data_IF_720188773219
#
_entry.id   IF_720188773219
#
_cell.length_a   1.000
_cell.length_b   1.000
_cell.length_c   1.000
_cell.angle_alpha   90.00
_cell.angle_beta   90.00
_cell.angle_gamma   90.00
#
_symmetry.space_group_name_H-M   'P 1'
#
loop_
_entity.id
_entity.type
_entity.pdbx_description
1 polymer ?
#
# COMPACT_ATOMS: atom_id res chain seq x y z
N UNK A 1 -20.41 -17.51 11.58
CA UNK A 1 -19.93 -16.28 12.25
C UNK A 1 -18.19 -16.00 12.13
N UNK A 2 -18.09 -14.56 11.56
CA UNK A 2 -16.72 -14.87 11.62
C UNK A 2 -15.90 -14.92 12.68
N UNK A 3 -14.55 -15.73 12.70
CA UNK A 3 -14.16 -16.33 13.60
C UNK A 3 -12.96 -15.24 14.10
N UNK A 4 -11.79 -14.30 13.00
CA UNK A 4 -11.03 -13.74 13.15
C UNK A 4 -11.34 -12.32 12.21
N UNK A 5 -11.24 -11.33 12.76
CA UNK A 5 -10.40 -10.63 11.79
C UNK A 5 -9.41 -9.59 11.90
N UNK A 6 -8.41 -9.87 11.17
CA UNK A 6 -6.88 -9.11 10.69
C UNK A 6 -6.49 -8.37 9.85
N UNK A 7 -5.90 -7.46 9.61
CA UNK A 7 -5.41 -6.15 8.77
C UNK A 7 -4.25 -6.46 8.78
N UNK A 8 -3.58 -6.95 7.40
CA UNK A 8 -1.93 -6.89 6.98
C UNK A 8 -1.94 -5.84 5.99
N UNK A 9 -0.87 -4.89 6.05
CA UNK A 9 -0.61 -3.78 5.52
C UNK A 9 1.13 -3.90 4.95
N UNK A 10 1.07 -3.12 3.43
CA UNK A 10 2.26 -3.22 3.04
C UNK A 10 2.62 -1.21 3.01
N UNK A 11 3.10 -0.57 3.69
CA UNK A 11 3.22 0.44 4.04
C UNK A 11 4.69 1.45 4.10
N UNK A 12 4.92 1.42 3.08
CA UNK A 12 6.73 2.06 2.72
C UNK A 12 6.40 3.65 3.58
N UNK A 13 5.76 4.49 3.41
CA UNK A 13 5.56 5.76 3.99
C UNK A 13 4.87 6.07 4.74
N UNK A 14 3.97 5.04 5.63
CA UNK A 14 3.11 5.11 6.64
C UNK A 14 1.20 5.72 6.60
N UNK A 15 1.41 5.96 5.06
CA UNK A 15 -0.02 6.52 4.29
C UNK A 15 -0.87 4.96 4.51
N UNK A 16 -0.56 4.03 3.96
CA UNK A 16 -1.71 2.97 4.00
C UNK A 16 -1.41 2.14 5.40
N UNK A 17 -0.22 2.42 6.21
CA UNK A 17 -0.43 1.91 7.95
C UNK A 17 -1.30 2.87 8.36
N UNK A 18 -1.89 3.68 8.36
CA UNK A 18 -2.41 5.09 8.51
C UNK A 18 -4.22 4.45 8.26
N UNK A 19 -4.55 4.46 7.56
CA UNK A 19 -6.03 3.50 6.82
C UNK A 19 -5.65 2.10 7.55
N UNK A 20 -4.62 1.57 7.69
CA UNK A 20 -4.79 -0.16 8.38
C UNK A 20 -5.18 -0.07 9.84
N UNK A 21 -4.41 0.97 10.08
CA UNK A 21 -5.05 1.38 11.66
C UNK A 21 -6.41 1.90 12.16
N UNK A 22 -7.08 2.87 10.86
CA UNK A 22 -8.97 3.65 11.54
C UNK A 22 -9.53 1.68 10.94
N UNK A 23 -8.33 1.09 10.26
CA UNK A 23 -9.41 0.12 10.37
C UNK A 23 -9.93 -0.90 11.38
N UNK A 24 -8.28 -1.15 11.60
CA UNK A 24 -8.09 -2.06 13.33
C UNK A 24 -8.71 -1.31 13.99
N UNK A 25 -9.08 -0.02 14.32
CA UNK A 25 -9.36 0.89 16.09
C UNK A 25 -11.08 0.82 15.51
N UNK A 26 -11.65 0.78 14.18
CA UNK A 26 -13.15 0.30 14.30
C UNK A 26 -13.49 -0.65 14.37
N UNK A 27 -12.93 -1.62 13.86
CA UNK A 27 -12.94 -3.17 13.82
C UNK A 27 -12.83 -3.25 15.54
N UNK A 28 -12.13 -2.79 16.50
CA UNK A 28 -11.33 -3.00 17.86
C UNK A 28 -10.62 -4.57 17.72
N UNK A 29 -9.91 -4.34 16.44
CA UNK A 29 -9.10 -5.71 16.39
C UNK A 29 -7.36 -5.30 16.76
N UNK A 30 -6.28 -6.10 16.79
CA UNK A 30 -5.64 -6.22 16.96
C UNK A 30 -4.69 -5.07 15.80
N UNK A 31 -3.51 -4.55 16.33
CA UNK A 31 -2.35 -3.41 15.55
C UNK A 31 -2.05 -4.69 13.99
N UNK A 32 -2.19 -3.58 12.60
CA UNK A 32 -1.93 -4.15 11.51
C UNK A 32 -0.79 -5.23 11.41
N UNK A 33 -0.73 -6.56 11.30
CA UNK A 33 0.88 -6.69 10.67
C UNK A 33 1.44 -5.94 9.27
N UNK A 34 3.00 -5.68 9.97
CA UNK A 34 3.46 -4.83 8.56
C UNK A 34 3.82 -6.24 7.99
N UNK A 35 3.90 -6.02 6.44
CA UNK A 35 4.49 -6.94 5.40
C UNK A 35 5.37 -6.32 4.85
N UNK A 36 5.73 -5.10 4.84
CA UNK A 36 6.49 -3.51 4.19
C UNK A 36 7.84 -4.66 4.01
N UNK A 37 9.14 -4.37 4.36
CA UNK A 37 10.60 -5.09 4.57
C UNK A 37 10.03 -6.92 4.12
N UNK A 38 9.22 -7.52 4.97
CA UNK A 38 9.38 -8.96 4.64
C UNK A 38 8.06 -9.54 5.30
N UNK A 39 7.87 -10.87 4.72
CA UNK A 39 6.82 -11.94 4.79
C UNK A 39 6.73 -12.54 6.05
N UNK A 40 5.62 -13.16 6.02
CA UNK A 40 5.55 -13.99 7.44
C UNK A 40 4.80 -15.04 6.79
N UNK A 41 5.01 -16.42 7.62
CA UNK A 41 4.42 -17.25 7.32
C UNK A 41 2.78 -17.17 8.00
N UNK A 42 1.70 -17.32 7.50
CA UNK A 42 0.47 -16.95 8.08
C UNK A 42 -0.65 -17.71 7.01
N UNK A 43 -1.47 -17.99 8.10
CA UNK A 43 -2.52 -19.44 7.61
C UNK A 43 -4.09 -18.88 8.12
N UNK A 44 -5.34 -18.59 6.97
CA UNK A 44 -6.54 -18.54 7.43
C UNK A 44 -7.51 -19.75 7.28
N UNK A 45 -8.33 -19.63 7.72
CA UNK A 45 -9.49 -20.21 7.96
C UNK A 45 -10.54 -19.62 6.82
N UNK A 46 -11.69 -20.88 6.77
CA UNK A 46 -13.26 -20.23 6.11
C UNK A 46 -14.03 -19.23 6.36
N UNK A 47 -13.35 -19.40 8.17
CA UNK A 47 -14.34 -18.59 8.55
C UNK A 47 -13.46 -16.83 9.11
N UNK A 48 -12.47 -17.00 8.47
CA UNK A 48 -11.59 -15.48 8.79
C UNK A 48 -12.00 -14.57 7.74
N UNK A 49 -11.62 -13.05 8.37
CA UNK A 49 -12.06 -11.83 7.37
C UNK A 49 -10.53 -11.35 7.56
N UNK A 50 -9.85 -10.88 6.29
CA UNK A 50 -8.46 -10.38 6.32
C UNK A 50 -9.24 -9.21 5.36
N UNK A 51 -8.23 -8.31 6.04
CA UNK A 51 -8.06 -6.53 4.90
C UNK A 51 -6.29 -7.02 4.47
N UNK A 52 -6.19 -6.35 3.14
CA UNK A 52 -5.50 -6.42 2.64
C UNK A 52 -5.02 -4.85 2.49
N UNK A 53 -4.44 -4.51 3.15
CA UNK A 53 -4.00 -2.74 2.88
C UNK A 53 -2.36 -2.17 2.24
N UNK A 54 -2.53 -1.78 0.89
CA UNK A 54 -1.47 -1.83 -0.03
C UNK A 54 -1.37 -0.53 -0.73
N UNK A 55 -1.04 0.02 -1.37
CA UNK A 55 -0.43 1.30 -1.94
C UNK A 55 -0.40 1.30 -2.96
N UNK A 56 -1.05 2.19 -4.07
CA UNK A 56 -0.40 2.05 -5.84
C UNK A 56 0.41 2.63 -6.19
N UNK A 57 1.20 1.75 -6.82
CA UNK A 57 2.24 2.26 -7.77
C UNK A 57 1.74 2.34 -9.46
N UNK A 58 1.83 3.59 -10.26
CA UNK A 58 1.65 3.08 -11.37
C UNK A 58 0.22 3.07 -12.11
N UNK A 59 -0.84 2.65 -10.93
CA UNK A 59 -1.85 2.09 -11.18
C UNK A 59 -1.80 0.14 -10.82
N UNK A 60 -0.78 -0.28 -10.34
CA UNK A 60 -0.37 -1.64 -9.92
C UNK A 60 -0.43 -1.81 -8.80
N UNK A 61 -0.18 -2.79 -8.25
CA UNK A 61 0.30 -3.71 -6.84
C UNK A 61 1.89 -3.54 -7.10
N UNK A 62 2.73 -2.96 -5.95
CA UNK A 62 4.21 -2.81 -5.84
C UNK A 62 4.71 -4.33 -5.86
N UNK A 63 5.45 -4.73 -6.84
CA UNK A 63 6.04 -6.01 -7.00
C UNK A 63 6.51 -6.61 -5.78
N UNK A 64 7.14 -7.02 -4.90
CA UNK A 64 7.24 -6.80 -3.52
C UNK A 64 5.75 -7.79 -2.87
N UNK A 65 4.42 -7.13 -3.06
CA UNK A 65 3.34 -7.96 -2.51
C UNK A 65 3.43 -9.36 -3.33
N UNK A 66 3.75 -9.61 -4.40
CA UNK A 66 3.55 -10.97 -4.93
C UNK A 66 4.70 -11.90 -3.88
N UNK A 67 5.91 -11.50 -3.89
CA UNK A 67 6.88 -12.45 -3.00
C UNK A 67 6.07 -12.37 -1.50
N UNK A 68 5.92 -11.19 -0.90
CA UNK A 68 5.06 -11.16 0.48
C UNK A 68 3.85 -12.21 0.80
N UNK A 69 2.91 -12.08 -0.78
CA UNK A 69 1.66 -12.77 -0.85
C UNK A 69 1.94 -14.17 -0.53
N UNK A 70 3.14 -14.96 -1.51
CA UNK A 70 4.09 -16.55 -0.90
C UNK A 70 3.32 -16.63 0.38
N UNK A 71 3.83 -16.13 1.36
CA UNK A 71 3.68 -16.71 2.83
C UNK A 71 2.71 -16.09 3.36
N UNK A 72 0.96 -15.93 2.46
CA UNK A 72 -0.06 -15.82 2.90
C UNK A 72 -0.93 -17.37 2.56
N UNK A 73 -1.69 -18.09 3.35
CA UNK A 73 -2.82 -18.83 3.28
C UNK A 73 -3.93 -18.44 3.58
N UNK A 74 -5.19 -18.49 2.16
CA UNK A 74 -6.45 -18.44 3.11
C UNK A 74 -7.06 -19.23 2.93
N UNK A 75 -7.02 -20.87 2.45
CA UNK A 75 -7.90 -20.91 2.71
C UNK A 75 -9.48 -21.14 3.20
N UNK A 76 -9.68 -21.19 1.77
CA UNK A 76 -11.37 -20.27 1.95
C UNK A 76 -11.18 -19.10 2.58
N UNK A 77 -10.63 -18.18 3.35
CA UNK A 77 -11.13 -17.54 3.81
C UNK A 77 -11.24 -16.06 3.04
N UNK A 78 -12.13 -14.88 4.06
CA UNK A 78 -12.91 -13.69 3.29
C UNK A 78 -11.96 -12.68 2.94
N UNK A 79 -11.73 -11.94 2.19
CA UNK A 79 -10.59 -10.67 1.44
C UNK A 79 -11.70 -9.64 1.45
N UNK A 80 -11.02 -8.41 2.30
CA UNK A 80 -11.08 -7.06 1.90
C UNK A 80 -9.73 -6.25 1.19
N UNK A 81 -9.64 -5.94 -0.05
CA UNK A 81 -8.63 -5.25 -0.55
C UNK A 81 -9.03 -3.71 -0.92
N UNK A 82 -7.63 -3.01 0.20
CA UNK A 82 -8.05 -1.64 0.44
C UNK A 82 -6.68 -0.71 -0.21
N UNK A 83 -6.99 -0.46 -1.31
CA UNK A 83 -6.26 0.13 -2.13
C UNK A 83 -6.05 1.88 -1.27
N UNK A 84 -4.82 2.36 -1.15
CA UNK A 84 -4.21 3.29 -0.36
C UNK A 84 -3.07 3.98 -1.76
N UNK A 85 -3.74 5.12 -2.47
CA UNK A 85 -2.82 5.88 -2.85
C UNK A 85 -2.87 7.61 -3.07
N UNK A 86 -2.04 7.98 -3.59
CA UNK A 86 -1.17 9.44 -3.48
C UNK A 86 -2.53 10.18 -4.59
N UNK A 87 -3.56 10.19 -4.58
CA UNK A 87 -4.35 11.27 -5.28
C UNK A 87 -4.29 11.17 -6.64
N UNK A 88 -4.00 10.16 -7.27
CA UNK A 88 -3.86 9.73 -8.83
C UNK A 88 -5.02 8.81 -9.31
N UNK A 89 -4.93 7.97 -9.20
CA UNK A 89 -5.75 6.93 -9.62
C UNK A 89 -5.18 5.46 -9.12
N UNK A 90 -6.16 4.35 -9.01
CA UNK A 90 -6.09 3.21 -8.82
C UNK A 90 -6.01 2.17 -9.80
N UNK A 91 -6.47 2.83 -11.09
CA UNK A 91 -6.29 1.63 -12.15
C UNK A 91 -6.73 0.32 -11.93
N UNK A 92 -5.60 -0.41 -12.09
CA UNK A 92 -5.84 -2.16 -12.11
C UNK A 92 -5.42 -2.62 -10.91
N UNK A 93 -4.76 -2.00 -9.77
CA UNK A 93 -4.76 -2.42 -8.75
C UNK A 93 -5.71 -3.39 -7.58
N UNK A 94 -6.65 -2.91 -7.50
CA UNK A 94 -7.22 -3.54 -7.18
C UNK A 94 -8.15 -4.90 -7.42
N UNK A 95 -8.05 -5.25 -9.28
CA UNK A 95 -8.13 -5.70 -9.85
C UNK A 95 -7.00 -7.34 -9.12
N UNK A 96 -5.88 -6.63 -9.76
CA UNK A 96 -4.58 -7.35 -9.72
C UNK A 96 -4.51 -8.07 -8.11
N UNK A 97 -4.83 -7.03 -7.00
CA UNK A 97 -5.05 -7.77 -5.72
C UNK A 97 -5.84 -8.62 -5.65
N UNK A 98 -6.82 -8.66 -6.39
CA UNK A 98 -8.16 -9.86 -5.89
C UNK A 98 -7.31 -11.06 -6.56
N UNK A 99 -7.25 -10.87 -7.86
CA UNK A 99 -6.01 -12.26 -8.73
C UNK A 99 -5.27 -12.57 -7.32
N UNK A 100 -4.43 -12.11 -6.99
CA UNK A 100 -3.26 -12.68 -6.44
C UNK A 100 -3.88 -13.29 -4.96
N UNK A 101 -5.36 -12.85 -4.31
CA UNK A 101 -6.01 -13.22 -3.05
C UNK A 101 -6.43 -14.37 -3.61
N UNK A 102 -6.98 -14.31 -4.81
CA UNK A 102 -8.12 -15.77 -5.02
C UNK A 102 -6.78 -16.56 -5.53
N UNK A 103 -5.52 -16.68 -6.01
CA UNK A 103 -4.94 -17.37 -5.75
C UNK A 103 -4.40 -17.99 -5.02
N UNK A 104 -4.19 -17.52 -3.54
CA UNK A 104 -3.34 -17.54 -2.35
C UNK A 104 -4.72 -18.52 -1.59
N UNK A 105 -6.22 -18.64 -1.97
CA UNK A 105 -7.02 -19.06 -1.74
C UNK A 105 -7.99 -18.63 -0.88
N UNK A 106 -7.94 -17.13 -0.99
CA UNK A 106 -9.33 -16.35 0.06
C UNK A 106 -10.61 -15.70 -1.32
N UNK A 107 -11.55 -15.57 -0.81
CA UNK A 107 -12.58 -15.30 -1.40
C UNK A 107 -12.77 -13.63 -1.09
N UNK A 108 -12.27 -12.85 -2.06
CA UNK A 108 -12.56 -11.51 -2.60
C UNK A 108 -14.52 -11.07 -2.10
N UNK A 109 -14.61 -10.00 -0.87
CA UNK A 109 -15.66 -9.89 -0.22
C UNK A 109 -16.22 -8.66 -0.33
N UNK A 110 -15.28 -7.38 -0.57
CA UNK A 110 -15.23 -6.10 -0.67
C UNK A 110 -13.98 -5.81 -1.04
N UNK A 111 -14.29 -4.13 -1.52
CA UNK A 111 -12.93 -3.23 -1.76
C UNK A 111 -13.42 -1.73 -1.32
N UNK A 112 -11.64 -0.86 -1.01
CA UNK A 112 -11.80 0.20 -0.77
C UNK A 112 -10.94 0.88 -1.77
N UNK A 113 -10.81 1.62 -2.49
CA UNK A 113 -10.43 3.04 -2.63
C UNK A 113 -10.03 4.17 -1.57
N UNK A 114 -8.24 4.53 -0.94
CA UNK A 114 -8.51 5.31 -0.22
C UNK A 114 -7.45 6.20 -0.79
N UNK A 115 -7.28 7.51 0.10
CA UNK A 115 -6.30 8.51 -0.33
C UNK A 115 -5.64 8.99 0.81
N UNK A 116 -4.19 8.88 0.27
CA UNK A 116 -3.06 9.26 1.63
C UNK A 116 -2.31 10.13 0.62
N UNK A 117 -0.97 11.22 1.50
CA UNK A 117 -0.34 11.58 0.85
C UNK A 117 0.63 10.81 -0.04
N UNK A 118 0.69 11.51 -1.14
CA UNK A 118 1.64 11.19 -2.35
C UNK A 118 3.14 10.45 -1.78
N UNK A 119 3.81 9.50 -1.86
CA UNK A 119 5.32 9.30 -1.50
C UNK A 119 6.25 10.33 -1.98
N UNK A 120 5.94 10.66 -3.09
CA UNK A 120 7.02 11.30 -3.61
C UNK A 120 6.64 12.90 -3.49
N UNK A 121 5.13 13.17 -3.36
CA UNK A 121 5.28 14.87 -3.10
C UNK A 121 3.96 14.69 -2.48
N UNK A 122 3.96 15.08 -1.31
CA UNK A 122 3.33 15.24 -0.09
C UNK A 122 2.18 16.37 -0.05
N UNK A 123 2.08 16.84 -1.16
CA UNK A 123 1.54 17.84 -1.31
C UNK A 123 0.18 17.68 -2.09
N UNK A 124 -0.09 16.31 -2.54
CA UNK A 124 -0.69 15.52 -3.11
C UNK A 124 -1.33 14.87 -2.26
N UNK A 125 -2.53 14.74 -2.19
CA UNK A 125 -3.51 14.26 -0.80
C UNK A 125 -2.90 14.66 0.53
N UNK A 126 -2.55 15.73 0.90
CA UNK A 126 -2.39 16.66 2.12
C UNK A 126 -3.03 16.44 3.09
N UNK A 127 -2.89 15.90 4.42
CA UNK A 127 -4.11 16.05 5.15
C UNK A 127 -5.30 14.77 4.83
N UNK A 128 -4.85 13.95 3.98
CA UNK A 128 -5.75 12.55 4.05
C UNK A 128 -5.19 11.56 4.63
N UNK A 129 -6.77 10.13 4.95
CA UNK A 129 -7.42 10.71 5.07
C UNK A 129 -7.88 11.58 6.21
N UNK A 130 -8.93 12.46 5.49
CA UNK A 130 -9.71 13.48 6.62
C UNK A 130 -10.72 12.94 6.92
N UNK A 131 -11.59 13.87 7.98
CA UNK A 131 -12.69 13.21 8.53
C UNK A 131 -14.04 12.70 7.89
N UNK A 132 -14.33 13.54 6.26
CA UNK A 132 -15.10 13.03 5.83
C UNK A 132 -14.86 11.42 5.15
N UNK A 133 -13.49 11.47 4.99
CA UNK A 133 -12.45 10.20 4.37
C UNK A 133 -13.02 8.66 5.47
N UNK A 134 -12.76 9.32 6.45
CA UNK A 134 -13.34 8.10 8.07
C UNK A 134 -14.35 7.78 7.83
N UNK A 135 -15.34 8.72 8.25
CA UNK A 135 -16.30 9.00 8.14
C UNK A 135 -17.24 7.66 7.09
N UNK A 136 -16.80 7.96 6.06
CA UNK A 136 -17.25 7.27 4.31
C UNK A 136 -16.86 6.12 4.62
N UNK A 137 -14.89 5.88 5.57
CA UNK A 137 -14.75 4.22 5.59
C UNK A 137 -15.63 3.38 6.92
N UNK A 138 -16.09 4.10 7.97
CA UNK A 138 -16.58 3.50 8.69
C UNK A 138 -18.05 3.24 8.19
N UNK A 139 -18.51 4.12 7.57
CA UNK A 139 -20.23 3.72 7.09
C UNK A 139 -19.96 2.13 6.37
N UNK A 140 -18.63 1.79 5.39
CA UNK A 140 -18.75 1.03 4.39
C UNK A 140 -18.49 -0.25 5.36
N UNK A 141 -17.38 0.01 6.50
CA UNK A 141 -17.26 -1.39 7.44
C UNK A 141 -18.15 -1.95 8.47
N UNK A 142 -19.20 -0.46 8.71
CA UNK A 142 -20.56 -0.87 8.88
C UNK A 142 -21.85 -1.71 7.96
N UNK A 143 -21.60 -1.54 7.09
CA UNK A 143 -22.28 -1.93 6.26
C UNK A 143 -21.73 -3.63 5.77
N UNK A 144 -20.33 -3.52 5.59
CA UNK A 144 -19.82 -4.72 5.45
C UNK A 144 -20.15 -5.97 6.40
N UNK A 145 -19.68 -5.55 7.95
CA UNK A 145 -20.44 -6.13 9.06
C UNK A 145 -21.50 -6.38 9.51
N UNK A 146 -22.52 -5.77 8.29
CA UNK A 146 -23.88 -5.82 9.03
C UNK A 146 -24.63 -7.02 7.92
N UNK A 147 -24.18 -7.26 7.09
CA UNK A 147 -24.26 -8.30 5.99
C UNK A 147 -24.46 -9.70 6.45
N UNK A 148 -25.27 -10.56 6.40
CA UNK A 148 -25.74 -12.18 6.75
C UNK A 148 -24.69 -12.92 6.23
N UNK A 149 -24.73 -12.35 5.22
CA UNK A 149 -23.46 -13.52 4.07
C UNK A 149 -22.77 -12.65 3.46
N UNK A 150 -21.31 -13.01 3.43
CA UNK A 150 -20.16 -12.23 2.52
C UNK A 150 -20.24 -12.88 1.11
N UNK A 151 -20.72 -12.13 -0.05
CA UNK A 151 -20.52 -12.64 -1.13
C UNK A 151 -19.49 -12.12 -1.79
N UNK A 152 -18.82 -12.91 -3.26
CA UNK A 152 -17.90 -12.31 -3.57
C UNK A 152 -18.17 -10.74 -4.48
N UNK A 153 -17.24 -10.34 -4.47
CA UNK A 153 -17.52 -8.79 -5.02
C UNK A 153 -16.36 -9.05 -6.18
N UNK A 154 -16.78 -8.50 -7.82
CA UNK A 154 -16.04 -8.08 -8.42
C UNK A 154 -15.10 -6.85 -8.71
N UNK A 155 -13.61 -7.08 -8.09
CA UNK A 155 -13.14 -5.78 -8.34
C UNK A 155 -12.82 -5.23 -9.89
N UNK A 156 -12.76 -3.50 -9.69
CA UNK A 156 -12.09 -2.36 -10.76
C UNK A 156 -11.29 -2.74 -11.29
N UNK A 157 -11.10 -2.87 -12.58
CA UNK A 157 -10.02 -2.85 -13.47
C UNK A 157 -9.99 -3.36 -14.76
N UNK A 158 -8.92 -3.56 -15.10
CA UNK A 158 -8.78 -4.59 -16.77
C UNK A 158 -8.06 -5.17 -16.75
N UNK A 159 -7.98 -6.48 -17.82
CA UNK A 159 -7.20 -7.36 -18.24
C UNK A 159 -6.61 -7.68 -19.87
N UNK A 160 -5.59 -7.19 -20.35
CA UNK A 160 -4.13 -7.33 -19.52
C UNK A 160 -4.11 -5.92 -19.19
N UNK A 161 -3.76 -6.03 -17.75
CA UNK A 161 -3.39 -4.96 -16.26
C UNK A 161 -2.20 -4.03 -17.31
N UNK A 162 -2.88 -2.81 -16.93
CA UNK A 162 -1.84 -1.53 -17.29
C UNK A 162 -0.06 -2.10 -17.55
N UNK A 163 0.44 -1.81 -18.23
CA UNK A 163 2.28 -1.75 -18.51
C UNK A 163 2.74 -0.88 -17.18
N UNK A 164 3.57 -1.94 -16.28
CA UNK A 164 4.07 -0.99 -15.09
C UNK A 164 5.56 -0.86 -16.10
N UNK A 165 6.30 0.29 -16.16
CA UNK A 165 7.43 0.77 -16.46
C UNK A 165 8.20 1.33 -15.58
N UNK A 166 7.52 1.21 -14.11
CA UNK A 166 8.50 1.76 -13.21
C UNK A 166 8.37 3.33 -12.65
N UNK A 167 8.73 3.66 -12.13
CA UNK A 167 8.80 5.35 -11.61
C UNK A 167 10.76 5.97 -11.38
N UNK A 168 10.64 6.41 -12.41
CA UNK A 168 11.95 6.90 -12.48
C UNK A 168 12.73 7.80 -11.12
N UNK A 169 12.44 7.51 -10.00
CA UNK A 169 12.67 8.58 -9.05
C UNK A 169 13.65 7.86 -7.37
N UNK A 170 14.69 7.44 -7.74
CA UNK A 170 16.00 7.42 -7.32
C UNK A 170 16.17 7.82 -6.14
N UNK A 171 16.11 7.79 -5.05
CA UNK A 171 16.61 8.70 -3.82
C UNK A 171 18.00 8.20 -3.71
N UNK A 172 19.14 9.41 -3.09
CA UNK A 172 20.53 9.64 -3.29
C UNK A 172 21.11 9.79 -1.40
N UNK A 173 21.94 9.46 -0.96
CA UNK A 173 22.39 10.24 0.05
C UNK A 173 23.24 11.10 0.00
N UNK A 174 23.62 12.21 1.30
CA UNK A 174 24.10 13.35 0.99
C UNK A 174 25.31 12.90 1.53
N UNK A 175 26.22 13.73 1.02
CA UNK A 175 27.85 14.11 1.54
C UNK A 175 27.85 13.90 3.07
N UNK A 176 26.80 14.13 4.26
CA UNK A 176 26.95 13.93 4.80
C UNK A 176 26.03 12.71 5.77
N UNK A 177 26.16 11.80 5.35
CA UNK A 177 25.51 10.65 5.55
C UNK A 177 26.46 9.53 6.50
N UNK A 178 25.66 9.43 7.69
CA UNK A 178 26.64 8.71 8.60
C UNK A 178 27.06 7.39 8.30
N UNK A 179 26.17 7.14 7.26
CA UNK A 179 26.56 5.35 7.15
C UNK A 179 25.62 3.96 7.96
N UNK A 180 24.40 4.93 8.64
CA UNK A 180 24.03 3.74 9.67
C UNK A 180 23.34 3.02 9.41
N UNK A 181 23.12 2.52 7.80
CA UNK A 181 22.65 1.56 7.46
C UNK A 181 21.17 1.21 7.43
N UNK A 182 20.43 2.31 8.37
CA UNK A 182 18.53 2.04 8.40
C UNK A 182 18.12 2.23 6.94
N UNK A 183 18.23 2.52 5.87
CA UNK A 183 18.11 2.58 4.47
C UNK A 183 18.12 1.44 4.09
N UNK A 184 18.97 1.28 4.25
CA UNK A 184 19.47 -0.50 3.72
C UNK A 184 18.41 -1.33 4.14
N UNK A 185 18.61 -1.30 5.65
CA UNK A 185 17.45 -2.67 6.53
C UNK A 185 16.10 -1.73 5.99
N UNK A 186 15.83 -0.86 5.94
CA UNK A 186 14.27 -0.54 5.89
C UNK A 186 13.93 -1.19 4.17
N UNK A 187 15.10 -1.00 3.09
CA UNK A 187 14.79 -1.22 1.74
C UNK A 187 13.95 -2.41 1.48
N UNK A 188 12.22 -2.31 0.79
CA UNK A 188 11.59 -3.46 1.52
C UNK A 188 12.29 -4.47 -0.41
N UNK A 189 12.91 -4.05 -0.98
CA UNK A 189 13.13 -4.80 -2.52
C UNK A 189 15.01 -4.65 -2.35
N UNK A 190 15.78 -4.50 -1.08
CA UNK A 190 17.30 -4.92 -0.71
C UNK A 190 17.68 -3.83 -2.31
N UNK A 191 17.24 -2.58 -2.58
CA UNK A 191 18.02 -1.53 -3.64
C UNK A 191 18.98 -0.75 -2.92
N UNK A 192 19.32 -0.92 -1.92
CA UNK A 192 20.61 -0.37 -1.11
C UNK A 192 21.26 -1.34 -0.27
N UNK A 193 22.78 -1.49 -0.70
CA UNK A 193 23.51 -2.25 -0.01
C UNK A 193 23.79 -1.73 1.18
N UNK A 194 24.00 -2.32 2.40
CA UNK A 194 24.39 -2.18 3.48
C UNK A 194 25.94 -1.60 4.05
N UNK A 195 26.70 -2.52 2.73
CA UNK A 195 28.34 -1.60 2.51
C UNK A 195 28.47 -0.22 1.81
N UNK A 196 27.27 -0.25 1.01
CA UNK A 196 27.48 1.09 0.42
C UNK A 196 25.75 2.00 0.42
N UNK A 197 25.66 2.34 1.93
CA UNK A 197 24.31 2.66 2.17
C UNK A 197 24.20 4.27 1.28
N UNK A 198 25.05 4.94 0.42
CA UNK A 198 25.19 6.19 -0.28
C UNK A 198 23.95 5.86 -1.52
N UNK A 199 24.42 4.55 -2.23
CA UNK A 199 23.53 4.53 -3.63
C UNK A 199 22.54 3.71 -3.55
N UNK A 200 21.96 3.76 -4.52
CA UNK A 200 20.70 2.89 -4.67
C UNK A 200 21.12 2.40 -6.00
N UNK A 201 20.82 0.84 -5.96
CA UNK A 201 20.52 -0.35 -6.64
C UNK A 201 19.07 0.20 -7.77
N UNK A 202 19.33 0.85 -9.19
CA UNK A 202 17.71 1.60 -9.74
C UNK A 202 17.22 -0.14 -10.43
N UNK A 203 17.96 -0.60 -10.46
CA UNK A 203 17.10 -2.14 -11.17
C UNK A 203 16.21 -2.84 -10.10
N UNK A 204 16.47 -2.60 -9.11
CA UNK A 204 15.61 -3.23 -7.51
C UNK A 204 15.01 -1.95 -7.36
N UNK A 205 14.94 -0.68 -7.52
CA UNK A 205 14.36 -0.22 -6.73
C UNK A 205 12.79 0.62 -6.82
N UNK A 206 11.95 0.06 -6.39
CA UNK A 206 10.64 0.26 -6.57
C UNK A 206 9.81 1.98 -6.88
N UNK A 207 10.86 2.89 -5.80
CA UNK A 207 10.50 4.36 -5.73
C UNK A 207 9.39 4.90 -4.51
N UNK A 208 9.59 4.02 -3.26
CA UNK A 208 8.41 3.83 -2.33
C UNK A 208 8.64 5.07 -1.58
N UNK A 209 10.03 5.38 -1.15
CA UNK A 209 10.64 6.53 -0.59
C UNK A 209 10.10 6.03 0.75
N UNK A 210 10.56 4.83 0.77
CA UNK A 210 10.80 4.37 2.39
C UNK A 210 12.29 4.99 3.15
N UNK A 211 13.08 4.55 2.48
CA UNK A 211 14.41 4.82 2.68
C UNK A 211 14.36 6.35 2.95
N UNK A 212 13.59 7.42 2.44
CA UNK A 212 13.77 8.77 2.78
C UNK A 212 13.06 9.20 4.04
N UNK A 213 11.85 8.08 4.32
CA UNK A 213 10.98 8.01 5.46
C UNK A 213 11.47 8.27 6.84
N UNK A 214 12.42 7.11 6.15
CA UNK A 214 12.74 6.05 7.66
C UNK A 214 14.08 6.71 7.78
N UNK A 215 15.07 7.84 7.28
CA UNK A 215 16.37 8.22 7.62
C UNK A 215 16.16 9.13 8.59
N UNK A 216 16.84 8.36 9.86
CA UNK A 216 17.01 9.21 11.02
C UNK A 216 17.18 10.77 11.54
N UNK A 217 18.20 11.01 10.12
CA UNK A 217 19.11 12.06 10.12
C UNK A 217 18.79 13.18 8.64
N UNK A 218 17.34 12.82 7.94
CA UNK A 218 17.38 13.55 7.00
C UNK A 218 18.57 13.89 5.79
N UNK A 219 18.89 12.98 5.52
CA UNK A 219 20.11 12.92 4.38
C UNK A 219 19.58 12.00 3.48
N UNK A 220 18.79 11.34 3.27
CA UNK A 220 18.35 10.08 1.94
C UNK A 220 17.35 11.22 1.67
N UNK A 221 17.33 11.45 0.35
CA UNK A 221 16.40 12.21 -0.58
C UNK A 221 16.45 12.12 -2.03
N UNK A 222 15.73 12.53 -2.33
CA UNK A 222 15.61 12.79 -3.74
C UNK A 222 16.28 13.61 -4.46
N UNK A 223 17.59 13.71 -5.45
CA UNK A 223 17.68 15.00 -6.12
C UNK A 223 16.64 15.70 -6.66
N UNK A 224 16.73 17.18 -6.36
CA UNK A 224 15.79 18.19 -6.27
C UNK A 224 15.38 18.53 -7.96
N UNK A 225 16.40 17.96 -8.68
CA UNK A 225 16.04 18.43 -10.17
C UNK A 225 15.30 17.16 -10.24
N UNK A 226 15.14 15.87 -10.07
CA UNK A 226 14.42 14.76 -10.37
C UNK A 226 13.06 15.10 -9.72
N UNK A 227 13.00 15.73 -8.31
CA UNK A 227 11.88 15.95 -7.20
C UNK A 227 10.91 16.92 -7.98
N UNK A 228 11.66 18.00 -8.79
CA UNK A 228 10.86 19.02 -9.83
C UNK A 228 10.33 18.69 -10.76
N UNK A 229 11.25 17.33 -11.69
CA UNK A 229 10.72 17.03 -12.64
C UNK A 229 9.37 15.84 -12.65
N UNK A 230 9.70 14.93 -11.31
CA UNK A 230 8.31 14.30 -11.00
C UNK A 230 7.28 15.23 -10.41
N UNK A 231 7.55 15.89 -9.32
CA UNK A 231 6.51 16.96 -9.00
C UNK A 231 5.34 17.83 -10.23
N UNK A 232 6.06 18.13 -11.51
CA UNK A 232 5.52 18.41 -12.08
C UNK A 232 4.48 17.75 -12.96
N UNK A 233 5.17 16.60 -13.41
CA UNK A 233 4.49 15.28 -14.02
C UNK A 233 3.45 15.43 -13.06
N UNK A 234 3.36 15.00 -11.92
CA UNK A 234 1.94 14.79 -10.98
C UNK A 234 1.19 15.83 -10.84
N UNK A 235 1.49 17.28 -11.09
CA UNK A 235 0.70 18.52 -10.82
C UNK A 235 -1.03 18.16 -11.65
N UNK A 236 -0.91 17.91 -13.09
CA UNK A 236 -1.95 17.93 -13.47
C UNK A 236 -2.94 16.38 -13.41
N UNK A 237 -2.00 15.43 -12.84
CA UNK A 237 -2.83 13.99 -12.82
C UNK A 237 -3.40 13.60 -11.35
N UNK A 238 -2.71 14.18 -10.22
CA UNK A 238 -3.52 14.56 -8.80
C UNK A 238 -4.20 15.72 -8.80
N UNK A 239 -4.41 16.69 -9.27
CA UNK A 239 -5.20 18.04 -9.18
C UNK A 239 -6.55 17.37 -8.74
N UNK A 240 -7.17 18.53 -8.09
CA UNK A 240 -8.47 17.88 -7.48
C UNK A 240 -8.54 17.35 -6.56
N UNK A 241 -9.95 17.30 -5.20
CA UNK A 241 -10.11 16.12 -4.73
C UNK A 241 -10.81 14.80 -5.04
N UNK A 242 -9.91 13.74 -5.40
CA UNK A 242 -10.50 12.37 -5.63
C UNK A 242 -11.25 12.26 -3.33
N UNK A 243 -11.99 10.99 -4.07
CA UNK A 243 -13.28 11.03 -3.13
C UNK A 243 -13.09 9.43 -2.95
N UNK A 244 -13.19 9.03 -1.62
CA UNK A 244 -13.26 7.10 -1.49
C UNK A 244 -14.14 6.46 -2.34
N UNK A 245 -13.95 5.33 -2.79
CA UNK A 245 -15.05 4.41 -3.28
C UNK A 245 -14.63 3.41 -2.74
N UNK A 246 -15.90 2.53 -2.87
CA UNK A 246 -16.33 1.54 -2.18
C UNK A 246 -17.48 0.51 -2.79
N UNK A 247 -16.75 -0.73 -2.61
CA UNK A 247 -17.00 -2.31 -3.75
C UNK A 247 -18.05 -2.96 -2.49
N UNK A 248 -19.20 -3.36 -2.64
CA UNK A 248 -19.80 -4.68 -1.77
C UNK A 248 -20.32 -5.58 -2.40
#
# INVERSE_FOLDING_TARGET
MLNKLTVLCFSPTGGVEKVAQLIANELKVAAPYDYTTRGYEVSFSSDDLVFFCFPVYGGRIPTPMYDRMNYVHGNGAKAVLVAVYGNRAVEDALLEMSDLCLNRGFKVVGGAEMIAPHSIDKRFGAGRPDASDIAALNKFLASLMAKQELTTVAMPGKRPYKEYKGIPVYPTSSSKCSGCGTCAQECPTEAIDPGDPQHTDKSKCISCMRCVSMCPFSQRRVPKAMQLAASAALIKMCAGRKEPKFYL
#
